data_IF_256279960395
#
_entry.id   IF_256279960395
#
_cell.length_a   1.000
_cell.length_b   1.000
_cell.length_c   1.000
_cell.angle_alpha   90.00
_cell.angle_beta   90.00
_cell.angle_gamma   90.00
#
_symmetry.space_group_name_H-M   'P 1'
#
loop_
_entity.id
_entity.type
_entity.pdbx_description
1 polymer ?
#
# COMPACT_ATOMS: atom_id res chain seq x y z
N UNK A 1 23.56 6.10 22.34
CA UNK A 1 23.49 4.99 22.31
C UNK A 1 20.89 5.30 21.60
N UNK A 2 21.16 6.04 20.18
CA UNK A 2 19.78 6.37 20.06
C UNK A 2 19.33 5.00 19.45
N UNK A 3 18.51 4.56 20.39
CA UNK A 3 16.99 3.54 19.92
C UNK A 3 16.92 3.91 18.54
N UNK A 4 16.58 2.89 17.86
CA UNK A 4 15.98 2.84 16.47
C UNK A 4 14.48 3.53 16.97
N UNK A 5 14.61 4.74 16.32
CA UNK A 5 13.10 5.22 16.00
C UNK A 5 12.26 4.69 15.50
N UNK A 6 11.33 3.54 16.28
CA UNK A 6 10.50 2.80 15.70
C UNK A 6 9.30 3.25 14.76
N UNK A 7 9.80 3.83 13.46
CA UNK A 7 8.77 4.22 12.67
C UNK A 7 8.25 3.36 11.68
N UNK A 8 7.15 3.37 11.19
CA UNK A 8 6.26 2.76 10.28
C UNK A 8 7.59 2.29 9.25
N UNK A 9 7.10 1.11 9.19
CA UNK A 9 7.50 0.33 7.84
C UNK A 9 6.87 0.15 6.69
N UNK A 10 7.45 1.12 5.61
CA UNK A 10 6.95 0.88 3.99
C UNK A 10 7.14 0.04 3.28
N UNK A 11 6.38 -0.55 2.60
CA UNK A 11 6.87 -1.59 1.08
C UNK A 11 6.94 -0.37 0.29
N UNK A 12 7.91 -0.22 -0.74
CA UNK A 12 7.96 0.68 -2.10
C UNK A 12 8.67 -0.35 -2.73
N UNK A 13 8.17 -0.36 -4.15
CA UNK A 13 8.96 -0.80 -5.32
C UNK A 13 9.62 -2.48 -5.01
N UNK A 14 8.84 -3.43 -4.27
CA UNK A 14 9.77 -4.52 -3.94
C UNK A 14 10.75 -4.25 -2.85
N UNK A 15 10.94 -3.47 -1.78
CA UNK A 15 11.93 -3.33 -0.63
C UNK A 15 10.76 -2.33 -0.16
N UNK A 16 10.94 -3.48 1.46
CA UNK A 16 10.53 -2.64 2.67
C UNK A 16 12.00 -1.93 3.43
N UNK A 17 11.75 -0.95 4.14
CA UNK A 17 12.10 0.53 4.77
C UNK A 17 11.11 0.86 5.58
N UNK A 18 12.32 1.48 6.64
CA UNK A 18 11.53 2.98 7.36
C UNK A 18 10.99 3.78 6.40
N UNK A 19 9.71 4.66 7.35
CA UNK A 19 9.17 5.49 6.27
C UNK A 19 10.14 6.90 5.86
N UNK A 20 11.11 7.20 6.54
CA UNK A 20 12.19 8.09 6.70
C UNK A 20 12.66 8.01 5.26
N UNK A 21 13.34 6.82 4.78
CA UNK A 21 13.95 6.63 3.73
C UNK A 21 12.57 6.32 2.15
N UNK A 22 11.76 6.30 2.55
CA UNK A 22 10.53 6.01 1.80
C UNK A 22 10.21 7.38 0.73
N UNK A 23 10.36 6.81 -0.73
CA UNK A 23 10.85 8.43 -1.80
C UNK A 23 10.35 7.75 -2.83
N UNK A 24 9.35 8.81 -3.05
CA UNK A 24 8.70 8.77 -4.40
C UNK A 24 8.70 9.91 -5.13
N UNK A 25 9.19 9.81 -6.49
CA UNK A 25 9.51 10.50 -7.68
C UNK A 25 8.35 12.05 -7.54
N UNK A 26 8.74 13.05 -7.55
CA UNK A 26 8.07 13.91 -7.33
C UNK A 26 7.13 14.16 -9.11
N UNK A 27 7.67 13.56 -9.83
CA UNK A 27 7.18 13.29 -11.09
C UNK A 27 6.08 12.01 -11.23
N UNK A 28 5.76 11.60 -9.93
CA UNK A 28 4.75 10.30 -9.65
C UNK A 28 3.07 10.74 -10.23
N UNK A 29 2.79 10.07 -11.37
CA UNK A 29 1.25 10.42 -11.86
C UNK A 29 0.41 10.51 -10.52
N UNK A 30 0.66 9.71 -9.83
CA UNK A 30 -0.69 9.87 -8.44
C UNK A 30 -0.32 11.01 -7.72
N UNK A 31 0.95 11.52 -7.78
CA UNK A 31 0.89 12.84 -7.02
C UNK A 31 1.08 14.36 -8.03
N UNK A 32 1.18 14.29 -9.42
CA UNK A 32 0.99 15.48 -10.38
C UNK A 32 -0.35 15.62 -10.29
N UNK A 33 -1.17 14.23 -10.65
CA UNK A 33 -2.68 14.43 -11.40
C UNK A 33 -3.44 13.89 -10.68
N UNK A 34 -3.11 13.21 -8.90
CA UNK A 34 -3.84 12.62 -8.18
C UNK A 34 -4.64 11.10 -8.90
N UNK A 35 -3.62 10.92 -9.58
CA UNK A 35 -3.75 9.51 -10.34
C UNK A 35 -3.42 7.97 -9.72
N UNK A 36 -4.45 8.05 -8.41
CA UNK A 36 -4.58 6.67 -7.41
C UNK A 36 -5.51 6.70 -6.78
N UNK A 37 -5.04 5.60 -6.22
CA UNK A 37 -6.25 4.59 -5.24
C UNK A 37 -5.41 4.33 -4.17
N UNK A 38 -6.35 4.79 -2.98
CA UNK A 38 -5.75 3.68 -1.65
C UNK A 38 -7.08 3.16 -0.83
N UNK A 39 -6.66 2.26 0.22
CA UNK A 39 -7.17 1.76 0.60
C UNK A 39 -6.69 1.52 2.15
N UNK A 40 -7.59 1.33 3.22
CA UNK A 40 -6.54 0.94 4.84
C UNK A 40 -7.64 -0.14 5.31
N UNK A 41 -6.44 -1.33 6.09
CA UNK A 41 -7.19 -2.26 6.65
C UNK A 41 -6.70 -1.80 7.97
N UNK A 42 -7.77 -1.91 8.84
CA UNK A 42 -6.99 -2.28 10.19
C UNK A 42 -6.44 -3.84 10.76
N UNK A 43 -5.86 -4.01 11.88
CA UNK A 43 -4.92 -5.01 11.95
C UNK A 43 -5.10 -5.23 13.66
N UNK A 44 -6.22 -6.30 14.17
CA UNK A 44 -5.75 -6.32 15.31
C UNK A 44 -5.27 -8.14 15.89
N UNK A 45 -4.39 -7.70 16.57
CA UNK A 45 -3.64 -8.71 17.29
C UNK A 45 -2.74 -9.96 16.25
N UNK A 46 -2.60 -9.03 14.59
CA UNK A 46 -2.10 -9.78 13.59
C UNK A 46 -3.00 -10.02 12.75
N UNK A 47 -4.05 -9.90 13.28
CA UNK A 47 -5.18 -10.02 11.97
C UNK A 47 -5.92 -9.35 11.28
N UNK A 48 -6.02 -8.92 9.80
CA UNK A 48 -7.02 -7.87 9.51
C UNK A 48 -8.34 -8.01 9.40
N UNK A 49 -9.00 -7.02 9.66
CA UNK A 49 -10.31 -6.79 10.03
C UNK A 49 -11.24 -7.07 7.99
N UNK A 50 -11.44 -8.16 7.93
CA UNK A 50 -12.17 -8.04 6.29
C UNK A 50 -11.08 -7.58 5.35
N UNK A 51 -10.07 -8.32 5.63
CA UNK A 51 -8.92 -8.00 4.56
C UNK A 51 -9.03 -8.34 2.97
N UNK A 52 -9.96 -9.42 2.82
CA UNK A 52 -10.62 -9.66 1.76
C UNK A 52 -11.37 -8.77 0.89
N UNK A 53 -12.45 -8.21 1.78
CA UNK A 53 -13.06 -7.03 0.94
C UNK A 53 -12.44 -6.06 1.04
N UNK A 54 -11.73 -5.80 1.62
CA UNK A 54 -10.84 -3.96 1.29
C UNK A 54 -10.49 -4.59 0.11
N UNK A 55 -9.08 -5.67 -0.12
CA UNK A 55 -8.45 -6.02 -1.26
C UNK A 55 -9.44 -6.13 -2.56
N UNK A 56 -10.92 -6.77 -2.63
CA UNK A 56 -11.44 -6.67 -3.22
C UNK A 56 -12.09 -5.05 -3.83
N UNK A 57 -12.20 -4.47 -3.19
CA UNK A 57 -12.68 -3.17 -3.21
C UNK A 57 -11.40 -1.93 -3.62
N UNK A 58 -10.24 -2.64 -3.45
CA UNK A 58 -9.33 -1.83 -3.61
C UNK A 58 -9.14 -2.33 -5.82
N UNK A 59 -9.27 -3.96 -5.53
CA UNK A 59 -9.39 -4.09 -7.04
C UNK A 59 -10.25 -3.59 -7.70
N UNK A 60 -11.19 -3.41 -7.48
CA UNK A 60 -12.80 -2.90 -8.41
C UNK A 60 -12.18 -1.38 -8.22
N UNK A 61 -11.55 -0.70 -7.64
CA UNK A 61 -11.05 0.93 -7.56
C UNK A 61 -10.38 0.88 -8.77
N UNK A 62 -9.18 0.02 -8.79
CA UNK A 62 -8.00 0.28 -9.96
C UNK A 62 -8.86 -0.14 -10.85
N UNK A 63 -9.77 -1.17 -11.32
CA UNK A 63 -10.59 -1.78 -12.55
C UNK A 63 -11.24 -0.13 -13.33
N UNK A 64 -11.66 0.73 -12.30
CA UNK A 64 -12.40 2.06 -12.90
C UNK A 64 -11.69 2.52 -13.10
N UNK A 65 -10.54 2.97 -12.61
CA UNK A 65 -9.76 3.62 -13.41
C UNK A 65 -8.66 3.09 -14.60
N UNK A 66 -9.00 1.81 -14.65
CA UNK A 66 -8.22 1.17 -15.87
C UNK A 66 -6.40 1.05 -15.22
N UNK A 67 -6.44 0.65 -14.23
CA UNK A 67 -5.21 0.41 -13.55
C UNK A 67 -4.30 -0.23 -13.59
N UNK A 68 -3.50 -1.29 -14.08
CA UNK A 68 -3.25 -2.63 -13.63
C UNK A 68 -2.48 -2.68 -12.80
N UNK A 69 -3.30 -3.70 -11.65
CA UNK A 69 -2.76 -4.07 -10.52
C UNK A 69 -1.22 -4.91 -10.46
N UNK A 70 -0.16 -4.40 -10.17
CA UNK A 70 1.40 -5.39 -10.26
C UNK A 70 1.79 -6.59 -9.29
N UNK A 71 0.29 -6.49 -8.57
CA UNK A 71 0.50 -7.54 -7.32
C UNK A 71 -1.03 -8.20 -7.28
N UNK A 72 -0.90 -9.02 -8.34
CA UNK A 72 -2.23 -9.93 -8.40
C UNK A 72 -2.27 -10.82 -7.14
N UNK A 73 -3.46 -11.44 -7.21
CA UNK A 73 -4.19 -12.04 -5.84
C UNK A 73 -3.31 -13.22 -5.19
N UNK A 74 -2.58 -12.81 -4.33
CA UNK A 74 -1.79 -14.03 -3.09
C UNK A 74 -3.17 -14.69 -2.49
N UNK A 75 -3.36 -15.65 -2.93
CA UNK A 75 -4.33 -16.62 -2.34
C UNK A 75 -4.42 -16.50 -1.01
N UNK A 76 -4.87 -16.01 -0.55
CA UNK A 76 -5.15 -15.35 1.29
C UNK A 76 -5.21 -16.97 2.02
N UNK A 77 -4.57 -17.56 2.35
CA UNK A 77 -5.46 -19.21 3.01
C UNK A 77 -5.07 -19.29 4.49
#
# INVERSE_FOLDING_TARGET
MSQPLCLPIVFLNGNTMPIEDAKISPLDRGFIFGDGVYEVIPYYDGRGLRAREHLLRLQQSMDALYMTNPYSHCRVG
#
